data_IF_870825741186
#
_entry.id   IF_870825741186
#
_cell.length_a   1.000
_cell.length_b   1.000
_cell.length_c   1.000
_cell.angle_alpha   90.00
_cell.angle_beta   90.00
_cell.angle_gamma   90.00
#
_symmetry.space_group_name_H-M   'P 1'
#
loop_
_entity.id
_entity.type
_entity.pdbx_description
1 polymer ?
#
# COMPACT_ATOMS: atom_id res chain seq x y z
N UNK A 1 -30.94 -13.13 3.05
CA UNK A 1 -30.16 -12.35 3.46
C UNK A 1 -28.74 -11.72 2.69
N UNK A 2 -28.89 -10.91 1.49
CA UNK A 2 -27.37 -10.23 1.22
C UNK A 2 -26.35 -9.59 1.76
N UNK A 3 -25.26 -10.41 2.22
CA UNK A 3 -24.06 -9.79 2.55
C UNK A 3 -23.51 -9.51 1.04
N UNK A 4 -23.33 -7.62 0.77
CA UNK A 4 -23.05 -7.49 -0.56
C UNK A 4 -21.64 -8.04 -0.37
N UNK A 5 -20.85 -8.82 -1.37
CA UNK A 5 -19.45 -9.61 -1.63
C UNK A 5 -19.59 -9.28 -3.33
N UNK A 6 -18.89 -8.36 -4.17
CA UNK A 6 -19.23 -8.16 -5.64
C UNK A 6 -17.20 -9.08 -5.99
N UNK A 7 -17.22 -10.41 -5.93
CA UNK A 7 -16.80 -11.49 -6.96
C UNK A 7 -17.01 -12.79 -6.26
N UNK A 8 -17.89 -13.59 -7.15
CA UNK A 8 -18.19 -14.64 -7.00
C UNK A 8 -18.22 -16.48 -5.59
N UNK A 9 -17.66 -15.57 -4.43
CA UNK A 9 -17.93 -17.18 -3.50
C UNK A 9 -19.03 -16.49 -2.71
N UNK A 10 -20.34 -16.72 -3.67
CA UNK A 10 -21.50 -16.38 -2.76
C UNK A 10 -21.82 -18.41 -2.03
N UNK A 11 -21.79 -18.25 -0.43
CA UNK A 11 -22.83 -19.11 -0.38
C UNK A 11 -24.20 -19.33 0.11
N UNK A 12 -25.05 -20.04 -0.92
CA UNK A 12 -26.74 -19.43 -0.41
C UNK A 12 -27.39 -20.19 0.24
N UNK A 13 -28.17 -19.45 1.11
CA UNK A 13 -29.02 -19.82 2.29
C UNK A 13 -30.35 -19.55 2.09
N UNK A 14 -31.35 -20.07 2.54
CA UNK A 14 -32.67 -19.08 2.76
C UNK A 14 -32.82 -18.93 3.87
N UNK A 15 -31.79 -19.26 5.06
CA UNK A 15 -31.91 -18.58 6.60
C UNK A 15 -30.56 -18.59 6.90
N UNK A 16 -30.34 -17.86 7.88
CA UNK A 16 -28.63 -17.93 8.40
C UNK A 16 -28.48 -19.25 9.13
N UNK A 17 -29.41 -19.97 9.50
CA UNK A 17 -29.41 -21.44 10.41
C UNK A 17 -29.20 -22.29 8.99
N UNK A 18 -29.08 -22.13 7.99
CA UNK A 18 -28.66 -23.43 7.01
C UNK A 18 -27.17 -23.25 6.80
N UNK A 19 -26.43 -22.25 7.01
CA UNK A 19 -24.87 -22.60 6.72
C UNK A 19 -24.36 -22.96 8.25
N UNK A 20 -23.49 -23.99 7.90
CA UNK A 20 -22.75 -24.97 8.38
C UNK A 20 -21.95 -23.70 9.83
N UNK A 21 -22.01 -24.18 10.72
CA UNK A 21 -21.56 -23.57 12.00
C UNK A 21 -19.93 -23.07 11.29
N UNK A 22 -18.93 -23.78 10.91
CA UNK A 22 -17.85 -23.92 10.20
C UNK A 22 -17.71 -22.15 9.16
N UNK A 23 -18.61 -23.04 8.51
CA UNK A 23 -18.61 -21.81 7.17
C UNK A 23 -19.61 -20.05 7.52
N UNK A 24 -20.05 -20.11 8.84
CA UNK A 24 -20.68 -19.10 9.29
C UNK A 24 -19.75 -18.71 10.44
N UNK A 25 -18.73 -19.04 11.13
CA UNK A 25 -17.98 -18.97 11.77
C UNK A 25 -16.52 -18.66 10.91
N UNK A 26 -16.09 -18.79 9.94
CA UNK A 26 -15.09 -18.79 9.44
C UNK A 26 -14.78 -17.54 8.74
N UNK A 27 -14.17 -16.76 9.64
CA UNK A 27 -13.38 -15.50 9.47
C UNK A 27 -12.51 -15.41 8.38
N UNK A 28 -13.48 -14.96 6.92
CA UNK A 28 -12.79 -15.24 5.55
C UNK A 28 -11.22 -14.88 6.07
N UNK A 29 -10.47 -15.52 5.96
CA UNK A 29 -8.87 -14.70 6.06
C UNK A 29 -8.75 -14.98 4.03
N UNK A 30 -8.48 -13.56 4.00
CA UNK A 30 -8.48 -13.58 2.71
C UNK A 30 -7.43 -13.17 1.82
N UNK A 31 -6.60 -13.47 2.71
CA UNK A 31 -5.13 -14.01 2.33
C UNK A 31 -4.47 -14.62 3.54
N UNK A 32 -3.95 -16.13 3.01
CA UNK A 32 -2.53 -16.50 3.70
C UNK A 32 -1.81 -15.64 4.85
N UNK A 33 -1.77 -15.99 6.32
CA UNK A 33 -0.63 -15.67 7.40
C UNK A 33 0.22 -14.37 6.60
N UNK A 34 0.21 -13.63 6.10
CA UNK A 34 1.28 -12.71 5.12
C UNK A 34 1.48 -11.72 6.22
N UNK A 35 2.63 -11.07 5.97
CA UNK A 35 2.86 -9.44 6.24
C UNK A 35 2.93 -8.90 4.98
N UNK A 36 1.51 -7.43 6.05
CA UNK A 36 1.45 -6.01 5.16
C UNK A 36 2.52 -4.90 5.14
N UNK A 37 2.95 -4.85 4.00
CA UNK A 37 4.11 -4.07 3.84
C UNK A 37 3.62 -2.38 3.78
N UNK A 38 4.17 -1.31 4.23
CA UNK A 38 4.22 -0.36 3.89
C UNK A 38 5.35 0.44 3.61
N UNK A 39 5.44 1.49 2.80
CA UNK A 39 6.62 2.24 1.99
C UNK A 39 6.29 3.04 1.29
N UNK A 40 7.14 3.78 0.57
CA UNK A 40 7.32 5.29 -0.09
C UNK A 40 8.39 5.66 -0.43
N UNK A 41 8.82 5.98 -1.55
CA UNK A 41 9.71 6.45 -2.82
C UNK A 41 9.92 7.73 -3.19
N UNK A 42 10.60 8.07 -3.14
CA UNK A 42 11.41 9.48 -3.56
C UNK A 42 12.05 9.49 -5.11
N UNK A 43 12.58 10.39 -5.11
CA UNK A 43 14.37 10.40 -6.51
C UNK A 43 15.12 10.33 -5.55
N UNK A 44 15.31 10.60 -4.17
CA UNK A 44 16.66 10.35 -3.81
C UNK A 44 16.53 9.21 -2.86
N UNK A 45 15.56 8.28 -2.20
CA UNK A 45 15.50 7.13 -1.83
C UNK A 45 14.50 6.80 -1.40
N UNK A 46 14.37 5.46 -0.82
CA UNK A 46 13.11 4.57 -0.21
C UNK A 46 12.88 4.82 1.31
N UNK A 47 11.15 5.09 1.61
CA UNK A 47 10.96 5.42 2.90
C UNK A 47 10.32 4.80 3.62
N UNK A 48 10.56 3.91 5.08
CA UNK A 48 11.71 4.38 5.62
C UNK A 48 13.45 3.44 4.96
N UNK A 49 14.48 3.78 4.99
CA UNK A 49 15.47 3.53 4.22
C UNK A 49 15.92 2.19 4.45
N UNK A 50 15.90 2.00 5.73
CA UNK A 50 16.40 0.38 5.92
C UNK A 50 15.34 -0.58 6.01
N UNK A 51 14.27 -0.74 6.13
CA UNK A 51 13.51 -1.79 5.87
C UNK A 51 11.85 -1.02 5.63
N UNK A 52 10.90 -1.64 4.92
CA UNK A 52 9.10 -0.97 4.43
C UNK A 52 8.79 -1.48 6.30
N UNK A 53 8.02 -0.60 6.29
CA UNK A 53 7.30 -0.45 7.84
C UNK A 53 6.11 -2.18 7.69
N UNK A 54 6.22 -2.56 8.51
CA UNK A 54 5.48 -3.81 8.84
C UNK A 54 4.07 -3.50 9.25
N UNK A 55 3.03 -3.05 8.51
CA UNK A 55 2.05 -2.03 8.62
C UNK A 55 0.52 -3.10 9.26
N UNK A 56 1.09 -4.67 9.06
CA UNK A 56 -0.71 -5.19 9.77
C UNK A 56 0.04 -5.22 11.57
N UNK A 57 1.26 -5.24 11.66
CA UNK A 57 1.85 -5.45 13.16
C UNK A 57 1.30 -4.17 14.06
N UNK A 58 1.31 -2.76 13.27
CA UNK A 58 1.00 -1.64 13.70
C UNK A 58 -0.40 -1.92 13.55
N UNK A 59 -1.28 -1.54 12.74
CA UNK A 59 -2.67 -2.10 12.39
C UNK A 59 -3.10 -2.82 13.31
N UNK A 60 -2.96 -3.70 13.83
CA UNK A 60 -3.07 -4.85 14.70
C UNK A 60 -2.78 -4.49 16.25
N UNK A 61 -2.20 -3.98 16.80
CA UNK A 61 -2.16 -2.95 18.06
C UNK A 61 -2.88 -1.97 18.33
N UNK A 62 -2.89 -1.01 17.08
CA UNK A 62 -3.87 0.27 17.22
C UNK A 62 -5.11 -0.11 17.33
N UNK A 63 -5.41 -1.07 16.35
CA UNK A 63 -7.04 -1.86 16.71
C UNK A 63 -7.61 -2.48 17.86
N UNK A 64 -6.54 -3.11 18.73
CA UNK A 64 -6.56 -3.12 19.93
C UNK A 64 -6.76 -2.22 20.71
N UNK A 65 -6.00 -1.52 20.68
CA UNK A 65 -5.75 0.06 21.49
C UNK A 65 -7.03 0.46 21.81
N UNK A 66 -7.73 0.88 20.32
CA UNK A 66 -8.75 1.38 19.75
C UNK A 66 -10.25 1.15 20.22
N UNK A 67 -10.02 -0.47 20.80
CA UNK A 67 -10.91 -1.44 20.71
C UNK A 67 -12.15 -1.59 19.61
N UNK A 68 -11.61 -1.40 18.56
CA UNK A 68 -11.78 -2.12 17.35
C UNK A 68 -12.18 -3.77 17.17
N UNK A 69 -13.65 -4.55 16.56
CA UNK A 69 -13.56 -5.91 16.55
C UNK A 69 -13.10 -6.46 15.12
N UNK A 70 -13.00 -5.29 14.28
CA UNK A 70 -12.24 -5.66 12.99
C UNK A 70 -10.87 -4.78 12.81
N UNK A 71 -10.09 -6.04 12.47
CA UNK A 71 -8.80 -5.67 12.20
C UNK A 71 -8.55 -4.64 10.87
N UNK A 72 -9.45 -3.99 10.37
CA UNK A 72 -9.36 -2.89 8.76
C UNK A 72 -9.19 -1.30 9.07
N UNK A 73 -8.16 -1.26 8.23
CA UNK A 73 -7.93 -0.09 8.49
C UNK A 73 -9.56 0.85 7.68
N UNK A 74 -9.26 2.10 8.39
CA UNK A 74 -10.44 2.71 8.23
C UNK A 74 -9.71 4.60 8.15
N UNK A 75 -10.34 5.75 8.03
CA UNK A 75 -9.87 6.98 7.92
C UNK A 75 -9.19 7.64 9.24
N UNK A 76 -9.59 7.11 9.89
CA UNK A 76 -9.73 7.65 11.58
C UNK A 76 -7.91 6.41 11.86
N UNK A 77 -7.51 5.29 11.69
CA UNK A 77 -6.66 4.97 11.40
C UNK A 77 -5.40 5.44 10.39
N UNK A 78 -6.15 5.87 9.02
CA UNK A 78 -5.36 5.86 8.08
C UNK A 78 -4.31 7.79 8.90
N UNK A 79 -4.92 8.29 9.25
CA UNK A 79 -4.91 9.89 9.54
C UNK A 79 -3.82 9.82 11.18
N UNK A 80 -4.03 8.51 11.66
CA UNK A 80 -3.03 8.07 12.65
C UNK A 80 -2.01 7.60 12.21
N UNK A 81 -2.13 6.85 11.36
CA UNK A 81 -1.15 6.07 10.55
C UNK A 81 0.11 7.70 9.86
N UNK A 82 -0.63 7.99 9.14
CA UNK A 82 -0.14 9.45 8.70
C UNK A 82 0.56 10.32 9.69
N UNK A 83 0.29 10.47 10.68
CA UNK A 83 0.80 11.54 12.02
C UNK A 83 2.14 10.48 12.84
N UNK A 84 1.70 9.28 13.02
CA UNK A 84 2.07 9.13 14.03
C UNK A 84 3.69 8.12 12.76
N UNK A 85 3.32 8.18 12.12
CA UNK A 85 4.74 6.68 10.99
C UNK A 85 5.16 7.19 9.71
N UNK A 86 4.13 7.93 8.59
CA UNK A 86 4.88 8.53 7.80
C UNK A 86 5.14 9.82 7.78
N UNK A 87 4.56 10.69 8.77
CA UNK A 87 5.24 12.45 8.44
C UNK A 87 6.60 12.28 9.61
N UNK A 88 6.65 11.25 10.84
CA UNK A 88 7.70 11.38 10.86
C UNK A 88 8.91 10.94 10.02
N UNK A 89 8.57 9.34 9.52
CA UNK A 89 9.35 8.91 8.94
C UNK A 89 10.11 9.48 7.25
N UNK A 90 9.20 10.58 7.25
CA UNK A 90 9.72 11.63 5.78
C UNK A 90 10.83 12.27 6.31
N UNK A 91 9.92 13.08 7.46
CA UNK A 91 10.80 14.37 8.28
C UNK A 91 12.07 13.56 8.84
N UNK A 92 12.34 12.74 8.91
CA UNK A 92 14.17 12.38 8.92
C UNK A 92 14.74 12.36 8.11
N UNK A 93 14.12 12.00 6.48
CA UNK A 93 14.61 12.12 5.78
C UNK A 93 14.98 13.34 4.80
N UNK A 94 13.95 13.80 4.55
CA UNK A 94 13.43 15.18 4.01
C UNK A 94 13.10 16.18 5.07
N UNK A 95 14.02 16.55 5.83
CA UNK A 95 14.14 17.80 6.96
C UNK A 95 12.31 18.88 6.62
N UNK A 96 12.60 19.43 5.37
CA UNK A 96 12.38 20.54 4.56
C UNK A 96 10.72 19.95 4.00
N UNK A 97 10.32 18.83 4.74
CA UNK A 97 9.03 18.23 3.56
C UNK A 97 9.08 18.75 2.41
N UNK A 98 10.19 18.83 1.34
CA UNK A 98 9.58 19.37 0.04
C UNK A 98 9.05 18.29 -0.97
N UNK A 99 8.82 17.34 -0.46
CA UNK A 99 8.07 16.15 -1.14
C UNK A 99 6.62 16.45 -1.59
N UNK A 100 6.23 16.05 -2.73
CA UNK A 100 4.79 15.96 -3.06
C UNK A 100 4.22 14.52 -2.65
N UNK A 101 3.15 14.34 -1.58
CA UNK A 101 2.19 13.60 -0.76
C UNK A 101 1.81 12.75 -2.35
N UNK A 102 1.30 11.36 -2.20
CA UNK A 102 0.73 10.75 -3.22
C UNK A 102 0.36 9.27 -2.58
N UNK A 103 -0.88 8.93 -2.93
CA UNK A 103 -1.66 7.62 -2.42
C UNK A 103 -2.10 7.13 -3.42
N UNK A 104 -3.16 6.02 -2.77
CA UNK A 104 -3.88 5.21 -3.92
C UNK A 104 -5.49 6.36 -4.06
N UNK A 105 -6.27 5.87 -5.17
CA UNK A 105 -7.79 6.76 -5.03
C UNK A 105 -8.76 5.99 -3.87
N UNK A 106 -8.02 5.27 -2.61
CA UNK A 106 -9.25 4.84 -1.69
C UNK A 106 -10.01 5.59 -1.31
N UNK A 107 -11.46 5.36 -1.09
CA UNK A 107 -12.44 6.14 -0.12
C UNK A 107 -11.79 6.95 1.24
N UNK A 108 -11.16 5.54 1.45
CA UNK A 108 -10.68 6.39 3.18
C UNK A 108 -9.93 6.99 3.49
N UNK A 109 -8.94 7.48 2.30
CA UNK A 109 -7.98 8.67 1.80
C UNK A 109 -8.56 9.68 1.45
N UNK A 110 -9.28 9.96 0.73
CA UNK A 110 -10.27 11.07 0.74
C UNK A 110 -11.27 11.68 0.96
N UNK A 111 -11.30 10.97 2.57
CA UNK A 111 -12.14 11.72 3.64
C UNK A 111 -11.40 13.06 4.02
N UNK A 112 -12.53 14.14 4.15
CA UNK A 112 -11.77 15.22 4.51
C UNK A 112 -11.21 15.40 5.85
N UNK A 113 -11.14 14.24 6.98
CA UNK A 113 -10.16 14.64 8.16
C UNK A 113 -8.54 13.46 7.52
N UNK A 114 -9.01 12.80 6.29
CA UNK A 114 -7.19 12.37 6.18
C UNK A 114 -7.03 13.44 5.18
N UNK A 115 -7.63 14.02 4.60
CA UNK A 115 -6.85 14.84 3.55
C UNK A 115 -6.45 16.78 4.32
N UNK A 116 -7.57 17.19 5.44
CA UNK A 116 -6.83 18.02 6.75
C UNK A 116 -5.37 17.43 7.29
N UNK A 117 -5.25 16.04 7.58
CA UNK A 117 -3.97 15.57 8.31
C UNK A 117 -2.96 15.45 7.22
N UNK A 118 -2.95 15.02 5.63
CA UNK A 118 -2.35 15.24 5.22
C UNK A 118 -1.61 16.78 4.99
N UNK A 119 -2.52 17.60 4.56
CA UNK A 119 -1.88 18.97 4.38
C UNK A 119 -1.69 19.68 6.11
N UNK A 120 -1.86 19.30 7.10
CA UNK A 120 -1.18 19.40 8.16
C UNK A 120 0.26 19.06 8.46
N UNK A 121 0.69 17.82 7.88
CA UNK A 121 2.16 17.33 7.87
C UNK A 121 2.77 17.32 6.44
N UNK A 122 2.21 17.90 5.33
CA UNK A 122 3.07 17.65 3.78
C UNK A 122 2.84 19.22 3.50
N UNK A 123 3.68 20.10 2.39
CA UNK A 123 4.03 21.26 2.17
C UNK A 123 2.67 20.91 0.61
N UNK A 124 3.01 19.77 0.04
CA UNK A 124 2.15 19.53 -1.05
C UNK A 124 1.77 18.03 -1.18
N UNK A 125 0.76 17.94 -2.05
CA UNK A 125 0.13 16.62 -2.49
C UNK A 125 -0.35 16.58 -3.95
N UNK A 126 -0.80 15.56 -4.74
CA UNK A 126 -1.13 15.23 -5.81
C UNK A 126 -2.67 15.75 -5.78
N UNK A 127 -3.64 16.29 -6.26
CA UNK A 127 -4.53 16.71 -6.32
C UNK A 127 -5.52 15.57 -6.68
N UNK A 128 -6.54 14.70 -5.88
CA UNK A 128 -6.95 13.58 -5.50
C UNK A 128 -8.08 13.23 -6.50
N UNK A 129 -8.54 14.64 -7.73
CA UNK A 129 -9.15 14.73 -8.44
C UNK A 129 -8.59 14.63 -9.91
N UNK A 130 -6.82 14.82 -9.76
CA UNK A 130 -5.87 13.95 -10.89
C UNK A 130 -5.54 12.62 -10.08
N UNK A 131 -6.06 11.95 -9.66
CA UNK A 131 -5.75 10.78 -9.24
C UNK A 131 -6.61 10.17 -9.72
N UNK A 132 -7.18 8.72 -10.56
CA UNK A 132 -7.48 7.58 -11.32
C UNK A 132 -7.28 6.51 -10.40
N UNK A 133 -8.67 5.53 -10.13
CA UNK A 133 -8.86 4.61 -9.57
C UNK A 133 -7.37 3.25 -11.05
N UNK A 134 -6.98 2.53 -10.38
CA UNK A 134 -5.80 1.43 -11.20
C UNK A 134 -4.91 2.07 -11.63
N UNK A 135 -4.32 3.32 -11.27
CA UNK A 135 -2.79 3.75 -12.14
C UNK A 135 -1.92 2.99 -11.94
N UNK A 136 -1.60 1.83 -11.14
CA UNK A 136 -0.54 1.00 -10.50
C UNK A 136 0.72 1.11 -11.54
N UNK A 137 0.67 1.19 -12.39
CA UNK A 137 1.57 0.94 -14.09
C UNK A 137 2.39 2.50 -13.84
N UNK A 138 1.85 3.83 -13.74
CA UNK A 138 1.99 4.93 -13.28
C UNK A 138 3.15 4.61 -11.99
N UNK A 139 2.91 4.15 -10.89
CA UNK A 139 3.82 4.67 -9.75
C UNK A 139 4.56 3.82 -9.31
N UNK A 140 5.76 4.20 -9.51
CA UNK A 140 6.92 3.80 -9.09
C UNK A 140 7.06 2.57 -7.94
N UNK A 141 6.27 2.92 -7.21
CA UNK A 141 6.17 1.91 -5.32
C UNK A 141 5.99 1.03 -6.06
N UNK A 142 5.28 0.42 -7.20
CA UNK A 142 4.56 -0.37 -7.34
C UNK A 142 6.16 -1.87 -8.16
N UNK A 143 6.51 -0.84 -8.77
CA UNK A 143 8.32 -1.58 -9.21
C UNK A 143 8.58 -2.22 -7.97
N UNK A 144 8.69 -1.60 -7.21
CA UNK A 144 10.03 -2.18 -5.33
C UNK A 144 8.91 -3.10 -5.07
N UNK A 145 8.04 -3.60 -5.24
CA UNK A 145 7.17 -4.56 -4.60
C UNK A 145 7.39 -5.60 -5.61
N UNK A 146 7.18 -5.59 -7.33
CA UNK A 146 7.61 -6.69 -8.00
C UNK A 146 8.77 -6.98 -8.06
N UNK A 147 9.99 -5.73 -7.64
CA UNK A 147 11.40 -6.30 -7.26
C UNK A 147 11.84 -6.98 -6.17
N UNK A 148 10.82 -7.03 -5.13
CA UNK A 148 10.83 -7.96 -3.43
C UNK A 148 10.18 -9.30 -4.02
N UNK A 149 8.84 -9.06 -4.47
CA UNK A 149 8.51 -10.48 -5.11
C UNK A 149 9.45 -11.56 -5.86
N UNK A 150 10.40 -10.37 -6.69
CA UNK A 150 10.84 -11.34 -8.08
C UNK A 150 11.94 -12.13 -6.72
N UNK A 151 12.95 -11.52 -6.28
CA UNK A 151 14.47 -12.37 -5.38
C UNK A 151 13.63 -12.76 -4.76
N UNK A 152 12.66 -12.62 -4.16
CA UNK A 152 11.95 -14.12 -3.13
C UNK A 152 11.66 -15.19 -4.05
N UNK A 153 11.15 -15.08 -5.19
CA UNK A 153 10.50 -15.99 -5.71
C UNK A 153 11.86 -17.62 -5.58
N UNK A 154 10.62 -18.50 -5.30
CA UNK A 154 11.51 -19.85 -5.07
C UNK A 154 12.16 -20.35 -4.01
N UNK A 155 12.26 -18.78 -3.19
CA UNK A 155 12.88 -19.00 -1.67
C UNK A 155 11.76 -19.72 -0.89
N UNK A 156 11.86 -20.41 0.13
CA UNK A 156 11.40 -20.82 1.14
C UNK A 156 11.47 -20.24 2.90
N UNK A 157 10.29 -19.86 3.25
CA UNK A 157 10.92 -19.45 4.79
C UNK A 157 9.93 -20.22 5.70
N UNK A 158 10.81 -20.66 6.53
CA UNK A 158 10.63 -21.49 7.89
C UNK A 158 9.47 -20.94 8.58
N UNK A 159 9.75 -19.54 8.66
CA UNK A 159 8.92 -18.59 9.36
C UNK A 159 8.80 -17.16 9.37
N UNK A 160 8.17 -16.33 9.58
CA UNK A 160 8.05 -15.47 9.18
C UNK A 160 9.07 -14.27 9.73
N UNK A 161 9.98 -14.53 10.70
CA UNK A 161 11.19 -13.77 11.02
C UNK A 161 12.23 -14.08 9.67
N UNK A 162 12.43 -15.42 9.19
CA UNK A 162 12.95 -15.45 8.03
C UNK A 162 12.72 -14.58 7.17
N UNK A 163 11.65 -15.19 6.40
CA UNK A 163 10.70 -13.77 5.48
C UNK A 163 11.07 -12.33 5.97
N UNK A 164 10.93 -11.67 6.71
CA UNK A 164 11.27 -10.38 7.20
C UNK A 164 12.48 -9.74 6.92
N UNK A 165 13.68 -10.83 7.11
CA UNK A 165 14.71 -11.06 7.26
C UNK A 165 15.32 -10.20 6.02
N UNK A 166 14.79 -11.33 4.73
CA UNK A 166 14.63 -11.57 3.79
C UNK A 166 14.36 -10.10 2.82
N UNK A 167 13.16 -9.84 3.35
CA UNK A 167 12.38 -8.43 2.46
C UNK A 167 13.57 -7.22 2.68
N UNK A 168 13.51 -7.46 4.29
CA UNK A 168 15.18 -6.19 4.55
C UNK A 168 15.88 -6.50 3.66
N UNK A 169 16.43 -7.57 3.32
CA UNK A 169 17.45 -7.47 2.78
C UNK A 169 17.72 -6.82 1.26
N UNK A 170 16.44 -7.21 0.78
CA UNK A 170 15.79 -6.59 -0.74
C UNK A 170 15.67 -5.33 -0.89
N UNK A 171 14.81 -4.99 0.10
CA UNK A 171 14.39 -3.43 0.17
C UNK A 171 16.08 -2.57 -0.01
N UNK A 172 16.88 -2.90 1.22
CA UNK A 172 18.00 -2.26 1.74
C UNK A 172 18.91 -2.13 0.21
N UNK A 173 18.59 -3.46 -0.71
CA UNK A 173 19.62 -3.82 -1.99
C UNK A 173 19.63 -2.60 -2.88
N UNK A 174 17.88 -2.39 -2.78
CA UNK A 174 17.49 -1.24 -3.89
C UNK A 174 18.31 0.24 -3.15
N UNK A 175 19.28 0.91 -4.00
CA UNK A 175 19.75 2.37 -4.33
C UNK A 175 18.99 3.28 -4.62
N UNK A 176 19.60 4.76 -3.91
CA UNK A 176 18.78 6.21 -4.49
C UNK A 176 18.71 5.80 -6.16
N UNK A 177 19.90 5.82 -6.80
CA UNK A 177 20.05 5.86 -8.33
C UNK A 177 18.91 5.12 -9.16
N UNK A 178 18.78 3.82 -8.37
CA UNK A 178 17.21 3.05 -8.54
C UNK A 178 15.95 3.51 -8.86
N UNK A 179 16.15 4.60 -7.86
CA UNK A 179 14.83 5.09 -6.72
C UNK A 179 14.75 6.08 -7.81
N UNK A 180 16.36 7.44 -8.32
CA UNK A 180 15.98 8.56 -9.16
C UNK A 180 15.49 8.02 -10.57
N UNK A 181 15.71 6.96 -11.01
CA UNK A 181 15.70 6.45 -12.64
C UNK A 181 14.02 5.75 -12.47
N UNK A 182 13.68 5.30 -11.58
CA UNK A 182 11.99 4.95 -11.74
C UNK A 182 11.45 6.41 -11.38
N UNK A 183 11.82 7.08 -10.46
CA UNK A 183 10.96 8.22 -10.57
C UNK A 183 11.23 9.09 -11.81
N UNK A 184 12.03 9.36 -12.37
CA UNK A 184 12.22 9.93 -13.81
C UNK A 184 11.76 9.35 -14.67
N UNK A 185 11.09 8.25 -14.67
CA UNK A 185 10.15 7.02 -15.47
C UNK A 185 8.86 7.78 -15.52
N UNK A 186 7.87 8.79 -14.39
CA UNK A 186 6.77 8.64 -14.51
C UNK A 186 6.17 9.29 -15.49
N UNK A 187 6.77 10.97 -16.09
CA UNK A 187 6.40 11.24 -17.17
C UNK A 187 6.19 10.72 -18.53
N UNK A 188 7.28 9.73 -18.91
CA UNK A 188 7.31 8.26 -19.98
C UNK A 188 5.75 7.60 -19.56
N UNK A 189 5.77 6.87 -18.34
CA UNK A 189 4.71 6.16 -18.42
C UNK A 189 3.37 6.75 -18.38
N UNK A 190 3.51 8.45 -17.85
CA UNK A 190 2.30 9.12 -18.41
C UNK A 190 2.07 9.05 -20.06
N UNK A 191 3.05 9.58 -20.82
CA UNK A 191 2.93 9.32 -22.05
C UNK A 191 2.28 8.31 -22.68
N UNK A 192 2.91 7.21 -22.21
CA UNK A 192 2.46 5.87 -22.91
C UNK A 192 1.20 5.07 -22.37
N UNK A 193 0.40 6.25 -21.60
CA UNK A 193 -0.42 5.46 -21.04
C UNK A 193 -1.61 6.65 -22.11
N UNK A 194 -1.35 7.39 -22.25
CA UNK A 194 -1.97 8.65 -23.31
C UNK A 194 -1.78 8.36 -24.58
N UNK A 195 -0.73 7.50 -24.73
CA UNK A 195 -0.80 7.14 -26.45
C UNK A 195 -1.29 5.69 -26.37
N UNK A 196 -1.55 4.88 -25.36
CA UNK A 196 -2.53 3.70 -25.45
C UNK A 196 -4.37 3.99 -25.01
N UNK A 197 -4.96 4.71 -25.12
CA UNK A 197 -5.79 5.70 -24.52
C UNK A 197 -6.65 4.58 -23.23
N UNK A 198 -5.83 5.27 -22.45
CA UNK A 198 -6.07 4.87 -21.36
C UNK A 198 -5.22 3.40 -20.70
N UNK A 199 -5.25 2.78 -21.46
CA UNK A 199 -5.00 1.19 -21.33
C UNK A 199 -4.12 0.76 -20.75
N UNK A 200 -3.39 -0.60 -19.92
CA UNK A 200 -2.48 -0.40 -19.22
C UNK A 200 -1.08 -0.08 -19.91
N UNK A 201 0.24 -0.03 -19.95
CA UNK A 201 1.31 0.02 -20.29
C UNK A 201 2.07 -1.00 -19.49
N UNK A 202 3.46 -1.72 -20.01
CA UNK A 202 4.36 -2.09 -19.68
C UNK A 202 5.88 -1.69 -20.02
N UNK A 203 6.70 -2.20 -19.75
CA UNK A 203 8.19 -1.62 -19.88
C UNK A 203 8.66 -0.96 -20.97
N UNK A 204 8.18 -2.17 -21.94
CA UNK A 204 8.64 -1.31 -23.08
C UNK A 204 8.10 -0.92 -23.71
N UNK A 205 6.92 0.07 -23.62
CA UNK A 205 5.87 1.34 -24.32
C UNK A 205 6.67 2.69 -23.56
N UNK A 206 7.27 2.73 -22.37
CA UNK A 206 8.08 3.75 -21.95
C UNK A 206 10.01 3.70 -21.23
N UNK A 207 10.52 2.65 -22.22
CA UNK A 207 11.93 2.65 -22.06
C UNK A 207 12.57 3.56 -23.10
#
# INVERSE_FOLDING_TARGET
>A
IRPNNNKNDGIWAATADEIDSDNRNAGVQKFSAGVILWGGISGDDLYPRNAPFYFNEWLDKKCIQIGKTRRTLDSRLYSMFIQQVIAPTVKQISPQMGLIFQDDCDRKQRMKQVLGTVTKYFHQRIDPNDCTSKMADIWPIENIWAIIKEKLRGMEFQNIRTLKAAINKVWRSIDATTCKKMMESIPRRMMAVIEKDGSNIHKEDYE
#
